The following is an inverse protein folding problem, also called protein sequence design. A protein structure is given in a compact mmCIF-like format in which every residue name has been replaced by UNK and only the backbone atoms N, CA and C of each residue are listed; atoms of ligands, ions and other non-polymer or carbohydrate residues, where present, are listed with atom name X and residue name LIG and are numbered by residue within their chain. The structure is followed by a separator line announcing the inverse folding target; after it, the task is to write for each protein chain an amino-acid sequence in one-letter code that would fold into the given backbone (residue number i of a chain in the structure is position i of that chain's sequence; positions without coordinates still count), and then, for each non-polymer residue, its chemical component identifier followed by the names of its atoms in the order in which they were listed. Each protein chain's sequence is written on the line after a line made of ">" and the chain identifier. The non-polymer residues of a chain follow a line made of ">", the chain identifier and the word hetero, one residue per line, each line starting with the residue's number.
data_IF_061997444254
#
_entry.id   IF_061997444254
#
_cell.length_a   1.000
_cell.length_b   1.000
_cell.length_c   1.000
_cell.angle_alpha   90.00
_cell.angle_beta   90.00
_cell.angle_gamma   90.00
#
_symmetry.space_group_name_H-M   'P 1'
#
loop_
_entity.id
_entity.type
_entity.pdbx_description
1 polymer ?
#
# COMPACT_ATOMS: atom_id res chain seq x y z
N UNK A 1 27.20 30.44 8.46
CA UNK A 1 25.88 29.77 9.45
C UNK A 1 26.27 27.79 8.99
N UNK A 2 27.47 27.66 8.74
CA UNK A 2 28.13 26.21 8.83
C UNK A 2 28.32 26.23 10.72
N UNK A 3 28.27 24.79 11.07
CA UNK A 3 27.98 24.72 12.51
C UNK A 3 27.10 24.76 13.34
N UNK A 4 26.03 25.31 12.93
CA UNK A 4 24.88 25.40 13.53
C UNK A 4 24.33 23.93 14.22
N UNK A 5 23.24 23.96 15.45
CA UNK A 5 22.76 22.44 15.53
C UNK A 5 21.07 22.88 14.83
N UNK A 6 21.18 22.07 14.28
CA UNK A 6 20.18 20.97 13.56
C UNK A 6 18.72 21.32 14.23
N UNK A 7 17.92 21.51 13.26
CA UNK A 7 16.62 22.04 14.08
C UNK A 7 15.73 20.32 14.10
N UNK A 8 14.83 19.89 15.14
CA UNK A 8 14.40 18.61 14.73
C UNK A 8 13.51 18.38 13.62
N UNK A 9 12.83 17.58 13.14
CA UNK A 9 11.96 17.03 11.96
C UNK A 9 10.94 16.22 12.28
N UNK A 10 9.73 16.86 12.27
CA UNK A 10 8.47 15.39 12.30
C UNK A 10 8.16 14.57 11.34
N UNK A 11 8.19 13.73 11.87
CA UNK A 11 7.88 12.22 10.98
C UNK A 11 6.24 11.81 11.18
N UNK A 12 5.48 11.26 10.29
CA UNK A 12 4.65 10.71 9.99
C UNK A 12 4.61 9.30 10.54
N UNK A 13 3.74 8.74 11.40
CA UNK A 13 3.32 7.25 11.92
C UNK A 13 2.26 6.63 10.79
N UNK A 14 2.73 5.26 10.40
CA UNK A 14 2.88 4.47 9.50
C UNK A 14 0.80 4.30 9.55
N UNK A 15 0.08 3.98 8.78
CA UNK A 15 -1.28 2.75 8.82
C UNK A 15 -1.13 2.16 9.02
N UNK A 16 -2.01 0.55 9.81
CA UNK A 16 -1.74 -0.49 9.65
C UNK A 16 -2.78 -1.71 9.06
N UNK A 17 -2.31 -2.41 8.41
CA UNK A 17 -3.34 -3.83 8.04
C UNK A 17 -3.24 -4.74 8.58
N UNK A 18 -4.58 -4.94 9.22
CA UNK A 18 -4.09 -6.35 10.70
C UNK A 18 -4.06 -7.63 9.89
N UNK A 19 -5.82 -7.34 8.57
CA UNK A 19 -5.98 -8.86 7.67
C UNK A 19 -5.71 -8.85 6.29
N UNK A 20 -5.13 -9.52 5.73
CA UNK A 20 -5.21 -9.86 4.42
C UNK A 20 -6.55 -9.49 3.79
N UNK A 21 -6.46 -8.91 2.63
CA UNK A 21 -8.07 -8.63 2.27
C UNK A 21 -8.68 -10.16 1.22
N UNK A 22 -9.45 -10.73 1.62
CA UNK A 22 -10.40 -11.74 0.25
C UNK A 22 -10.36 -11.25 -1.02
N UNK A 23 -9.67 -11.57 -2.29
CA UNK A 23 -9.62 -11.63 -3.47
C UNK A 23 -10.62 -12.47 -4.10
N UNK A 24 -11.34 -13.58 -3.65
CA UNK A 24 -12.33 -13.96 -4.18
C UNK A 24 -13.35 -13.16 -5.64
N UNK A 25 -13.88 -11.61 -4.94
CA UNK A 25 -14.05 -10.88 -5.60
C UNK A 25 -13.66 -10.68 -7.17
N UNK A 26 -12.49 -10.27 -7.07
CA UNK A 26 -12.00 -10.47 -8.59
C UNK A 26 -11.59 -11.67 -8.98
N UNK A 27 -11.56 -12.76 -8.34
CA UNK A 27 -11.82 -14.28 -8.94
C UNK A 27 -12.79 -14.63 -9.87
N UNK A 28 -13.99 -13.91 -9.19
CA UNK A 28 -15.35 -13.97 -9.70
C UNK A 28 -15.48 -12.89 -10.72
N UNK A 29 -15.12 -11.59 -10.96
CA UNK A 29 -14.63 -10.78 -12.18
C UNK A 29 -14.13 -11.36 -12.81
N UNK A 30 -12.94 -12.12 -12.83
CA UNK A 30 -12.53 -12.78 -14.16
C UNK A 30 -13.29 -14.31 -14.90
N UNK A 31 -14.24 -14.26 -13.42
CA UNK A 31 -15.41 -15.76 -14.67
C UNK A 31 -16.45 -14.96 -15.05
N UNK A 32 -16.75 -13.68 -15.13
CA UNK A 32 -17.94 -12.87 -15.51
C UNK A 32 -17.68 -12.20 -17.16
N UNK A 33 -16.34 -11.92 -16.93
CA UNK A 33 -15.62 -10.84 -17.31
C UNK A 33 -15.03 -11.27 -18.41
N UNK A 34 -13.88 -12.37 -18.07
CA UNK A 34 -13.08 -13.06 -19.54
C UNK A 34 -12.98 -14.59 -19.89
N UNK A 35 -14.34 -15.20 -19.56
CA UNK A 35 -14.62 -16.42 -19.34
C UNK A 35 -13.27 -17.49 -19.71
N UNK A 36 -12.62 -17.08 -18.42
CA UNK A 36 -11.45 -17.69 -18.13
C UNK A 36 -11.89 -18.36 -16.51
N UNK A 37 -11.09 -19.63 -16.40
CA UNK A 37 -11.66 -20.21 -15.15
C UNK A 37 -10.71 -19.70 -14.28
N UNK A 38 -10.92 -18.88 -13.06
CA UNK A 38 -10.71 -18.23 -11.99
C UNK A 38 -9.30 -19.10 -11.42
N UNK A 39 -9.60 -20.43 -11.16
CA UNK A 39 -8.11 -21.22 -10.77
C UNK A 39 -6.81 -21.08 -11.67
N UNK A 40 -6.88 -20.32 -12.95
CA UNK A 40 -5.36 -19.94 -13.64
C UNK A 40 -4.43 -19.07 -12.49
N UNK A 41 -5.53 -18.27 -12.18
CA UNK A 41 -4.48 -17.00 -11.77
C UNK A 41 -4.52 -17.21 -10.06
N UNK A 42 -4.48 -18.69 -9.39
CA UNK A 42 -4.10 -18.53 -8.01
C UNK A 42 -2.77 -18.33 -7.22
N UNK A 43 -1.80 -18.44 -8.30
CA UNK A 43 -0.63 -17.74 -8.14
C UNK A 43 -0.11 -16.38 -7.99
N UNK A 44 -0.80 -15.91 -8.85
CA UNK A 44 -1.10 -14.39 -9.27
C UNK A 44 -1.92 -13.46 -7.88
N UNK A 45 -2.99 -14.09 -7.43
CA UNK A 45 -3.23 -14.08 -6.14
C UNK A 45 -2.72 -13.82 -5.16
N UNK A 46 -1.79 -15.02 -5.08
CA UNK A 46 -0.44 -15.07 -4.21
C UNK A 46 0.47 -14.08 -4.24
N UNK A 47 1.06 -14.37 -5.19
CA UNK A 47 2.56 -12.92 -5.45
C UNK A 47 1.68 -11.87 -5.05
N UNK A 48 -0.04 -11.51 -5.46
CA UNK A 48 -0.04 -9.84 -5.36
C UNK A 48 -0.36 -9.92 -3.63
N UNK A 49 -0.83 -10.59 -3.31
CA UNK A 49 -1.04 -10.51 -1.38
C UNK A 49 0.51 -10.69 -0.86
N UNK A 50 1.41 -11.17 -1.27
CA UNK A 50 3.12 -11.89 -0.64
C UNK A 50 2.98 -10.19 -1.23
N UNK A 51 3.10 -9.44 -2.39
CA UNK A 51 3.43 -8.15 -2.28
C UNK A 51 2.57 -7.21 -1.41
N UNK A 52 1.20 -7.52 -1.53
CA UNK A 52 0.72 -6.20 -0.24
C UNK A 52 1.33 -6.22 1.02
N UNK A 53 1.88 -7.80 1.85
CA UNK A 53 2.23 -7.95 2.96
C UNK A 53 3.67 -7.24 2.65
N UNK A 54 4.63 -7.08 2.16
CA UNK A 54 5.71 -6.15 1.71
C UNK A 54 5.60 -5.32 2.19
N UNK A 55 4.11 -4.61 1.55
CA UNK A 55 4.09 -2.99 1.10
C UNK A 55 3.57 -2.79 2.83
N UNK A 56 2.76 -3.35 3.49
CA UNK A 56 1.65 -3.50 4.70
C UNK A 56 2.84 -3.26 6.06
N UNK A 57 3.88 -4.13 6.06
CA UNK A 57 5.23 -3.87 7.08
C UNK A 57 6.40 -3.91 6.25
N UNK A 58 6.80 -2.60 5.72
CA UNK A 58 7.76 -2.26 5.33
C UNK A 58 9.02 -2.62 6.14
N UNK A 59 10.58 -2.49 5.79
CA UNK A 59 11.85 -1.83 6.46
C UNK A 59 11.83 -0.34 6.26
N UNK A 60 12.46 0.13 7.72
CA UNK A 60 12.38 1.72 7.27
C UNK A 60 13.75 2.32 6.77
N UNK A 61 13.36 1.60 5.44
CA UNK A 61 14.61 1.89 4.41
C UNK A 61 14.30 2.57 2.84
N UNK A 62 15.14 2.52 2.23
CA UNK A 62 14.44 2.37 1.03
C UNK A 62 14.14 1.29 0.32
N UNK A 63 14.62 0.34 0.69
CA UNK A 63 14.02 -1.44 0.00
C UNK A 63 12.46 -1.19 0.39
N UNK A 64 12.07 -0.61 1.87
CA UNK A 64 10.29 -0.90 1.90
C UNK A 64 9.94 0.09 1.31
N UNK A 65 10.62 1.40 1.14
CA UNK A 65 9.56 2.24 0.21
C UNK A 65 10.21 1.69 -1.47
N UNK A 66 10.38 0.81 -2.01
CA UNK A 66 10.62 0.41 -3.02
C UNK A 66 9.67 -0.71 -3.41
N UNK A 67 9.39 -1.30 -2.19
CA UNK A 67 7.98 -2.12 -1.88
C UNK A 67 6.85 -1.94 -1.65
N UNK A 68 6.55 -0.63 -1.00
CA UNK A 68 5.24 0.08 -1.61
C UNK A 68 5.21 1.07 -2.36
N UNK A 69 6.09 1.01 -3.35
CA UNK A 69 5.60 1.71 -5.13
C UNK A 69 5.69 1.09 -5.67
N UNK A 70 6.07 -0.11 -5.84
CA UNK A 70 5.70 -1.76 -6.64
C UNK A 70 4.16 -2.18 -6.26
N UNK A 71 4.05 -1.96 -4.83
CA UNK A 71 2.51 -2.86 -4.42
C UNK A 71 1.63 -1.19 -4.72
N UNK A 72 1.33 -0.01 -4.87
CA UNK A 72 0.53 0.51 -5.14
C UNK A 72 0.86 0.95 -6.76
N UNK A 73 1.75 1.06 -7.44
CA UNK A 73 2.03 0.20 -9.17
C UNK A 73 1.16 -0.65 -9.78
N UNK A 74 0.80 -1.93 -8.75
CA UNK A 74 0.15 -3.15 -8.84
C UNK A 74 -1.17 -2.95 -8.63
N UNK A 75 -1.56 -1.98 -7.71
CA UNK A 75 -2.62 -1.34 -7.53
C UNK A 75 -3.62 -0.90 -8.63
N UNK A 76 -2.85 0.13 -9.09
CA UNK A 76 -3.31 0.77 -10.34
C UNK A 76 -3.49 0.01 -11.06
N UNK A 77 -2.51 -0.97 -11.75
CA UNK A 77 -2.72 -2.20 -12.84
C UNK A 77 -4.26 -3.03 -12.54
N UNK A 78 -4.34 -2.82 -11.33
CA UNK A 78 -5.62 -3.81 -10.98
C UNK A 78 -6.48 -3.08 -11.22
N UNK A 79 -6.72 -1.74 -10.94
CA UNK A 79 -7.91 -1.21 -10.96
C UNK A 79 -7.98 -0.35 -12.26
N UNK A 80 -7.59 -0.38 -13.39
CA UNK A 80 -7.63 -0.93 -14.54
C UNK A 80 -7.87 -1.92 -15.52
N UNK A 81 -8.05 -3.34 -14.94
CA UNK A 81 -8.68 -4.17 -15.40
C UNK A 81 -9.24 -4.93 -14.40
N UNK A 82 -10.17 -5.21 -14.10
CA UNK A 82 -10.87 -5.43 -12.69
C UNK A 82 -12.45 -4.97 -12.24
N UNK A 83 -13.33 -4.69 -12.83
CA UNK A 83 -14.43 -4.34 -12.45
C UNK A 83 -14.98 -4.10 -11.17
N UNK A 84 -14.63 -3.03 -9.87
CA UNK A 84 -15.12 -3.12 -8.56
C UNK A 84 -16.45 -2.88 -8.46
N UNK A 85 -17.25 -3.61 -8.50
CA UNK A 85 -18.78 -3.48 -8.55
C UNK A 85 -19.26 -3.41 -7.19
N UNK A 86 -20.51 -2.90 -6.23
CA UNK A 86 -20.96 -3.83 -5.20
C UNK A 86 -22.38 -4.19 -6.03
N UNK A 87 -22.75 -3.92 -7.10
CA UNK A 87 -23.47 -4.88 -7.52
C UNK A 87 -23.61 -6.03 -7.89
N UNK A 88 -22.21 -6.50 -8.57
CA UNK A 88 -21.94 -7.42 -9.11
C UNK A 88 -20.87 -8.07 -8.37
N UNK A 89 -21.10 -7.88 -6.98
CA UNK A 89 -20.28 -8.76 -5.86
C UNK A 89 -18.73 -8.86 -6.19
N UNK A 90 -18.34 -7.87 -7.07
CA UNK A 90 -16.68 -7.73 -7.66
C UNK A 90 -15.91 -6.83 -6.70
N UNK A 91 -16.75 -6.57 -5.69
CA UNK A 91 -15.51 -5.61 -5.10
C UNK A 91 -14.80 -6.14 -4.03
N UNK A 92 -13.31 -5.57 -3.87
CA UNK A 92 -12.79 -6.23 -2.75
C UNK A 92 -13.49 -5.37 -1.23
N UNK A 93 -13.11 -6.38 0.19
CA UNK A 93 -13.49 -5.19 1.29
C UNK A 93 -11.96 -4.95 1.44
N UNK A 94 -11.52 -3.47 1.94
CA UNK A 94 -9.95 -3.01 2.17
C UNK A 94 -10.03 -2.64 3.90
N UNK A 95 -8.97 -3.05 4.49
CA UNK A 95 -9.31 -2.96 5.96
C UNK A 95 -8.28 -1.90 6.36
N UNK A 96 -8.33 -1.20 7.34
CA UNK A 96 -6.97 -0.39 7.44
C UNK A 96 -7.43 0.28 8.79
N UNK A 97 -6.30 0.34 9.42
CA UNK A 97 -6.22 1.33 11.05
C UNK A 97 -5.56 3.08 10.85
N UNK A 98 -6.72 3.85 11.27
CA UNK A 98 -6.17 5.02 11.43
C UNK A 98 -4.83 5.35 12.19
N UNK A 99 -3.66 6.26 11.52
CA UNK A 99 -2.20 6.28 11.87
C UNK A 99 -2.32 7.14 13.28
N UNK A 100 -3.29 7.67 13.32
CA UNK A 100 -3.10 8.49 15.13
C UNK A 100 -4.07 8.05 16.24
N UNK A 101 -5.61 7.76 15.51
CA UNK A 101 -6.56 7.02 16.51
C UNK A 101 -6.36 5.90 16.95
N UNK A 102 -5.44 5.12 15.59
CA UNK A 102 -5.94 3.53 15.47
C UNK A 102 -7.06 2.86 15.28
N UNK A 103 -8.00 3.73 14.66
CA UNK A 103 -9.61 3.24 14.66
C UNK A 103 -9.40 2.38 13.39
N UNK A 104 -10.62 1.32 13.72
CA UNK A 104 -10.52 0.51 11.99
C UNK A 104 -11.30 1.02 11.27
N UNK A 105 -11.23 1.29 9.75
CA UNK A 105 -12.04 1.70 9.00
C UNK A 105 -12.19 0.42 7.37
N UNK A 106 -12.94 0.06 7.15
CA UNK A 106 -13.25 -0.65 5.61
C UNK A 106 -14.00 0.16 5.00
N UNK A 107 -13.49 -0.44 3.45
CA UNK A 107 -14.19 0.08 2.30
C UNK A 107 -13.85 -0.58 1.05
N UNK A 108 -15.05 -0.66 0.07
CA UNK A 108 -15.02 -1.77 -0.82
C UNK A 108 -14.75 -1.28 -2.17
N UNK A 109 -14.14 0.50 -2.14
CA UNK A 109 -13.21 0.88 -2.72
C UNK A 109 -12.35 0.46 -2.98
N UNK A 110 -11.15 0.10 -4.08
CA UNK A 110 -9.88 0.14 -3.94
C UNK A 110 -9.38 1.61 -3.90
N UNK A 111 -9.87 2.61 -4.08
CA UNK A 111 -9.13 3.98 -3.71
C UNK A 111 -8.89 4.30 -2.27
N UNK A 112 -9.39 3.26 -1.58
CA UNK A 112 -9.40 3.37 0.05
C UNK A 112 -7.95 2.81 0.28
N UNK A 113 -7.55 1.94 -0.58
CA UNK A 113 -6.15 0.68 -0.16
C UNK A 113 -5.31 1.43 -1.07
N UNK A 114 -5.60 1.95 -2.18
CA UNK A 114 -4.59 3.11 -2.82
C UNK A 114 -4.07 4.56 -1.74
N UNK A 115 -5.14 5.21 -1.34
CA UNK A 115 -4.76 6.05 -0.49
C UNK A 115 -3.87 5.96 0.67
N UNK A 116 -4.34 4.61 1.73
CA UNK A 116 -3.83 4.13 2.17
C UNK A 116 -2.10 3.87 2.30
N UNK A 117 -2.12 2.96 1.30
CA UNK A 117 -0.81 3.29 0.57
C UNK A 117 0.42 4.18 0.35
N UNK A 118 -0.03 5.20 -0.21
CA UNK A 118 0.22 6.26 -0.20
C UNK A 118 0.68 7.36 0.57
N UNK A 119 -0.33 7.16 1.54
CA UNK A 119 0.01 7.92 2.44
C UNK A 119 0.92 7.22 3.38
N UNK A 120 1.38 5.61 3.73
CA UNK A 120 2.31 5.03 3.99
C UNK A 120 3.83 5.04 2.60
N UNK A 121 3.57 5.19 1.99
CA UNK A 121 4.51 6.09 1.03
C UNK A 121 5.36 7.08 1.49
N UNK A 122 4.38 8.58 1.39
CA UNK A 122 4.79 9.89 2.38
C UNK A 122 5.07 9.47 3.47
N UNK A 123 4.39 8.69 4.50
CA UNK A 123 5.10 8.97 5.68
C UNK A 123 6.63 8.31 5.84
N UNK A 124 6.43 7.24 5.18
CA UNK A 124 7.79 6.56 5.31
C UNK A 124 9.26 7.39 4.91
N UNK A 125 8.79 8.54 3.48
CA UNK A 125 9.64 9.42 3.21
C UNK A 125 9.93 10.57 4.71
N UNK A 126 8.51 10.92 4.93
CA UNK A 126 9.07 11.58 6.25
C UNK A 126 10.13 11.57 7.53
N UNK A 127 9.72 9.60 7.58
CA UNK A 127 10.77 9.10 9.01
C UNK A 127 12.09 8.56 8.35
N UNK A 128 12.12 8.95 7.03
CA UNK A 128 13.66 8.85 6.43
C UNK A 128 14.13 9.81 6.70
N UNK A 129 13.18 10.85 6.36
CA UNK A 129 14.08 12.49 6.43
C UNK A 129 14.09 12.95 8.02
N UNK A 130 13.59 12.26 8.90
CA UNK A 130 13.82 12.99 10.22
C UNK A 130 15.18 12.05 10.54
N UNK A 131 15.43 10.94 9.97
CA UNK A 131 16.88 10.19 10.40
C UNK A 131 17.66 10.75 9.70
N UNK A 132 17.70 11.67 8.80
CA UNK A 132 18.70 12.35 8.38
C UNK A 132 19.79 13.04 9.35
N UNK A 133 21.24 13.35 9.39
CA UNK A 133 21.79 14.15 10.14
C UNK A 133 21.78 14.95 9.27
N UNK A 134 21.71 15.80 8.33
CA UNK A 134 21.79 16.80 7.55
C UNK A 134 23.16 18.02 7.94
N UNK A 135 23.98 17.14 8.30
CA UNK A 135 25.42 17.56 7.72
C UNK A 135 26.06 17.54 7.13
N UNK A 136 26.30 16.81 6.20
CA UNK A 136 26.70 16.82 4.59
C UNK A 136 25.65 16.77 3.25
N UNK A 137 26.49 17.74 2.74
CA UNK A 137 25.88 17.45 1.07
C UNK A 137 25.86 16.04 0.48
N UNK A 138 25.03 15.55 -0.01
CA UNK A 138 25.10 14.20 -0.39
C UNK A 138 26.24 14.15 -1.62
N UNK A 139 27.06 13.12 -0.87
CA UNK A 139 27.88 13.11 -2.35
C UNK A 139 27.21 12.29 -3.50
N UNK A 140 27.87 13.23 -4.52
CA UNK A 140 26.97 12.41 -6.11
C UNK A 140 28.21 11.34 -6.82
#
# INVERSE_FOLDING_TARGET
>A
MEGLPRISVFSLPLKQSVNPPDLSPMAKDIELHYQHSSGMYKKEFADFLLTRKAACEPSIDYTGLSKQKRYYAQLQLAKGRFQFSTDANTAVLWNWNDAFSGASYESLDIGFEEAAILFNISALHTILGAKERRIEADVS
#
